data_IF_681770723691
#
_entry.id   IF_681770723691
#
_cell.length_a   1.000
_cell.length_b   1.000
_cell.length_c   1.000
_cell.angle_alpha   90.00
_cell.angle_beta   90.00
_cell.angle_gamma   90.00
#
_symmetry.space_group_name_H-M   'P 1'
#
loop_
_entity.id
_entity.type
_entity.pdbx_description
1 polymer ?
#
# COMPACT_ATOMS: atom_id res chain seq x y z
N UNK A 1 13.13 -0.36 17.91
CA UNK A 1 11.91 -0.34 16.96
C UNK A 1 11.29 0.33 16.58
N UNK A 2 11.50 1.25 15.33
CA UNK A 2 10.18 2.35 14.82
C UNK A 2 8.94 1.40 14.58
N UNK A 3 7.83 1.49 15.68
CA UNK A 3 6.90 0.77 14.80
C UNK A 3 6.43 1.84 13.67
N UNK A 4 5.88 1.32 12.47
CA UNK A 4 5.69 1.62 11.32
C UNK A 4 4.38 1.62 10.99
N UNK A 5 3.44 2.39 12.29
CA UNK A 5 2.51 3.00 11.96
C UNK A 5 2.03 4.20 11.13
N UNK A 6 1.45 4.25 10.43
CA UNK A 6 1.19 4.84 9.31
C UNK A 6 0.25 5.45 10.24
N UNK A 7 0.27 7.75 10.33
CA UNK A 7 -0.89 7.85 11.24
C UNK A 7 -1.27 9.02 10.02
N UNK A 8 -2.60 9.15 9.80
CA UNK A 8 -3.67 10.39 8.71
C UNK A 8 -3.83 11.62 9.73
N UNK A 9 -3.51 12.84 9.54
CA UNK A 9 -4.22 13.76 9.63
C UNK A 9 -5.33 14.04 9.17
N UNK A 10 -6.68 13.87 9.76
CA UNK A 10 -8.18 13.99 8.92
C UNK A 10 -8.56 15.48 9.70
N UNK A 11 -9.40 16.55 8.89
CA UNK A 11 -9.67 17.43 9.11
C UNK A 11 -10.92 17.07 8.63
N UNK A 12 -12.31 17.13 9.86
CA UNK A 12 -13.32 17.13 9.83
C UNK A 12 -13.76 18.43 9.99
N UNK A 13 -15.44 18.74 9.83
CA UNK A 13 -16.06 19.53 10.00
C UNK A 13 -16.99 19.17 10.99
N UNK A 14 -17.17 20.72 11.95
CA UNK A 14 -17.92 20.38 13.44
C UNK A 14 -18.83 19.10 13.46
N UNK A 15 -19.63 19.02 12.59
CA UNK A 15 -21.15 18.43 12.12
C UNK A 15 -20.66 17.12 12.15
N UNK A 16 -19.39 16.10 11.37
CA UNK A 16 -18.90 15.23 10.66
C UNK A 16 -18.01 14.89 11.50
N UNK A 17 -17.93 15.73 12.69
CA UNK A 17 -16.62 14.64 13.31
C UNK A 17 -18.13 14.28 15.19
N UNK A 18 -19.36 15.15 15.25
CA UNK A 18 -20.19 15.00 15.96
C UNK A 18 -21.01 13.53 15.06
N UNK A 19 -20.88 13.74 14.31
CA UNK A 19 -22.44 12.39 13.73
C UNK A 19 -20.83 11.28 13.83
N UNK A 20 -20.01 11.34 13.28
CA UNK A 20 -18.89 10.71 13.54
C UNK A 20 -18.68 9.68 14.76
N UNK A 21 -18.71 10.66 15.67
CA UNK A 21 -18.40 10.26 16.82
C UNK A 21 -19.27 9.32 17.47
N UNK A 22 -20.90 10.09 16.93
CA UNK A 22 -22.20 8.80 17.33
C UNK A 22 -22.56 7.97 16.64
N UNK A 23 -22.04 7.91 15.81
CA UNK A 23 -21.87 6.53 14.74
C UNK A 23 -21.05 5.36 15.67
N UNK A 24 -19.64 6.05 16.15
CA UNK A 24 -18.89 4.72 16.23
C UNK A 24 -19.65 4.72 18.25
N UNK A 25 -20.28 5.74 18.98
CA UNK A 25 -20.70 5.34 20.15
C UNK A 25 -21.64 3.92 19.75
N UNK A 26 -22.71 4.54 19.11
CA UNK A 26 -23.69 3.44 19.10
C UNK A 26 -23.19 2.11 18.28
N UNK A 27 -22.10 1.65 17.60
CA UNK A 27 -21.53 0.51 17.64
C UNK A 27 -20.52 -0.10 19.01
N UNK A 28 -20.53 0.73 20.21
CA UNK A 28 -19.74 0.41 21.20
C UNK A 28 -17.99 0.73 20.50
N UNK A 29 -17.48 1.32 19.39
CA UNK A 29 -16.25 1.73 19.01
C UNK A 29 -15.60 2.80 19.73
N UNK A 30 -14.43 2.72 19.06
CA UNK A 30 -13.78 4.45 19.74
C UNK A 30 -13.56 5.00 18.42
N UNK A 31 -13.39 6.55 18.48
CA UNK A 31 -13.92 7.06 17.07
C UNK A 31 -12.91 6.47 16.15
N UNK A 32 -11.76 6.33 16.59
CA UNK A 32 -10.29 6.13 16.01
C UNK A 32 -10.45 4.82 15.12
N UNK A 33 -10.95 3.81 15.58
CA UNK A 33 -11.06 2.28 15.42
C UNK A 33 -12.36 2.42 14.24
N UNK A 34 -13.73 3.48 14.61
CA UNK A 34 -14.43 3.29 13.53
C UNK A 34 -14.06 4.12 12.48
N UNK A 35 -13.43 5.03 12.14
CA UNK A 35 -12.86 5.51 11.03
C UNK A 35 -11.59 4.69 10.31
N UNK A 36 -11.00 3.87 11.07
CA UNK A 36 -10.21 2.93 10.52
C UNK A 36 -10.94 1.51 9.62
N UNK A 37 -11.67 1.02 10.38
CA UNK A 37 -12.57 0.30 10.09
C UNK A 37 -13.63 1.10 8.67
N UNK A 38 -13.85 1.79 8.78
CA UNK A 38 -14.95 2.91 7.63
C UNK A 38 -13.92 3.00 6.43
N UNK A 39 -12.53 3.09 6.68
CA UNK A 39 -11.86 3.43 5.74
C UNK A 39 -11.16 2.32 4.84
N UNK A 40 -11.50 0.89 5.93
CA UNK A 40 -10.72 -0.51 5.34
C UNK A 40 -11.77 -0.83 4.58
N UNK A 41 -13.18 -0.98 4.97
CA UNK A 41 -14.61 -1.47 4.67
C UNK A 41 -14.84 -0.91 2.53
N UNK A 42 -14.45 0.63 3.02
CA UNK A 42 -14.62 1.23 1.23
C UNK A 42 -13.07 1.28 0.56
N UNK A 43 -11.88 0.81 0.93
CA UNK A 43 -10.77 0.22 0.50
C UNK A 43 -10.97 -0.74 -0.15
N UNK A 44 -11.15 -1.94 0.74
CA UNK A 44 -11.51 -3.29 0.11
C UNK A 44 -11.77 -3.62 -1.10
N UNK A 45 -12.62 -3.47 -1.56
CA UNK A 45 -13.54 -3.64 -2.83
C UNK A 45 -12.42 -2.74 -4.03
N UNK A 46 -11.96 -1.95 -4.01
CA UNK A 46 -10.93 -0.75 -4.89
C UNK A 46 -9.42 -2.05 -5.11
N UNK A 47 -9.34 -2.15 -3.32
CA UNK A 47 -8.09 -3.13 -3.06
C UNK A 47 -8.13 -4.33 -4.15
N UNK A 48 -9.29 -5.39 -3.84
CA UNK A 48 -9.55 -6.43 -4.51
C UNK A 48 -9.80 -6.52 -6.06
N UNK A 49 -10.50 -5.19 -6.75
CA UNK A 49 -10.28 -4.99 -8.08
C UNK A 49 -9.33 -4.70 -8.16
N UNK A 50 -8.07 -3.84 -8.05
CA UNK A 50 -6.90 -3.65 -8.25
C UNK A 50 -5.62 -4.26 -8.53
N UNK A 51 -6.49 -5.72 -7.06
CA UNK A 51 -4.83 -6.93 -7.27
C UNK A 51 -5.90 -8.14 -8.34
N UNK A 52 -6.77 -7.92 -8.72
CA UNK A 52 -7.28 -9.06 -9.85
C UNK A 52 -7.17 -8.21 -11.02
N UNK A 53 -6.80 -6.94 -11.24
CA UNK A 53 -6.40 -6.19 -12.78
C UNK A 53 -5.17 -6.60 -12.37
N UNK A 54 -4.54 -6.44 -11.75
CA UNK A 54 -2.58 -6.35 -12.19
C UNK A 54 -2.54 -8.28 -12.29
N UNK A 55 -3.20 -8.97 -11.49
CA UNK A 55 -3.23 -10.27 -12.23
C UNK A 55 -3.38 -10.57 -13.49
N UNK A 56 -4.48 -9.79 -14.10
CA UNK A 56 -5.13 -10.35 -15.94
C UNK A 56 -3.78 -9.46 -16.46
N UNK A 57 -2.97 -8.27 -16.16
CA UNK A 57 -2.17 -8.01 -16.48
C UNK A 57 -0.85 -8.49 -16.69
N UNK A 58 -0.48 -9.60 -15.61
CA UNK A 58 1.08 -10.73 -15.02
C UNK A 58 0.42 -11.80 -15.97
N UNK A 59 -0.70 -12.52 -16.12
CA UNK A 59 -1.06 -13.47 -17.00
C UNK A 59 -1.11 -13.08 -18.46
N UNK A 60 -1.58 -11.95 -18.91
CA UNK A 60 -1.45 -11.58 -20.31
C UNK A 60 -0.31 -11.07 -20.45
N UNK A 61 0.87 -10.57 -19.89
CA UNK A 61 2.14 -9.84 -20.36
C UNK A 61 3.25 -10.49 -19.47
N UNK A 62 2.80 -11.40 -18.68
CA UNK A 62 4.07 -12.15 -17.74
C UNK A 62 5.43 -12.54 -18.51
N UNK A 63 5.86 -12.86 -19.64
CA UNK A 63 6.91 -12.99 -20.30
C UNK A 63 7.29 -11.79 -20.61
N UNK A 64 6.41 -11.12 -21.18
CA UNK A 64 7.34 -9.41 -21.78
C UNK A 64 7.46 -8.54 -20.63
N UNK A 65 6.84 -9.05 -19.32
CA UNK A 65 7.62 -8.19 -18.08
C UNK A 65 8.74 -8.94 -17.38
N UNK A 66 8.68 -10.57 -17.76
CA UNK A 66 10.30 -10.95 -17.34
C UNK A 66 11.46 -10.42 -18.20
N UNK A 67 11.09 -10.36 -19.29
CA UNK A 67 12.18 -10.25 -20.54
C UNK A 67 12.49 -8.92 -20.21
N UNK A 68 11.48 -7.97 -20.04
CA UNK A 68 11.67 -6.46 -19.22
C UNK A 68 12.95 -6.71 -18.24
N UNK A 69 12.15 -7.08 -17.41
CA UNK A 69 12.99 -6.97 -16.63
C UNK A 69 14.21 -7.59 -16.52
N UNK A 70 15.06 -9.32 -16.98
CA UNK A 70 16.05 -9.25 -17.71
C UNK A 70 16.90 -8.06 -18.29
N UNK A 71 16.14 -7.52 -19.16
CA UNK A 71 17.21 -6.71 -20.43
C UNK A 71 17.37 -5.27 -19.11
N UNK A 72 16.63 -4.83 -18.39
CA UNK A 72 16.87 -3.80 -17.53
C UNK A 72 17.86 -4.27 -15.97
N UNK A 73 17.97 -4.73 -15.56
CA UNK A 73 19.08 -5.57 -15.16
C UNK A 73 20.52 -6.14 -15.43
N UNK A 74 20.57 -6.16 -16.65
CA UNK A 74 21.55 -6.06 -17.61
C UNK A 74 22.23 -4.99 -17.39
N UNK A 75 20.99 -4.24 -17.78
CA UNK A 75 22.00 -2.52 -17.90
C UNK A 75 22.39 -2.14 -17.11
N UNK A 76 21.63 -2.37 -15.69
CA UNK A 76 22.75 -2.07 -14.56
C UNK A 76 23.14 -2.56 -13.26
N UNK A 77 23.37 -3.62 -14.32
CA UNK A 77 24.23 -4.79 -13.42
C UNK A 77 25.68 -3.96 -12.84
N UNK A 78 25.93 -3.76 -11.32
CA UNK A 78 26.80 -2.88 -10.90
C UNK A 78 28.13 -3.01 -11.68
N UNK A 79 28.88 -2.21 -12.10
CA UNK A 79 30.42 -2.73 -11.87
C UNK A 79 30.58 -2.84 -10.92
N UNK A 80 31.41 -4.76 -11.04
CA UNK A 80 32.44 -5.12 -9.70
C UNK A 80 33.44 -4.40 -9.61
N UNK A 81 33.45 -3.54 -8.98
CA UNK A 81 34.38 -3.10 -8.70
C UNK A 81 35.53 -4.58 -8.43
N UNK A 82 36.25 -5.01 -8.75
CA UNK A 82 37.33 -5.47 -8.45
C UNK A 82 37.97 -4.91 -7.47
N UNK A 83 38.14 -5.43 -5.87
CA UNK A 83 39.07 -4.70 -5.14
C UNK A 83 40.27 -5.67 -5.09
N UNK A 84 41.12 -5.08 -6.06
CA UNK A 84 41.84 -6.00 -6.11
C UNK A 84 42.85 -6.31 -4.87
N UNK A 85 43.21 -7.39 -4.65
CA UNK A 85 44.03 -8.15 -3.38
C UNK A 85 45.28 -7.66 -3.80
N UNK A 86 46.31 -6.75 -2.96
CA UNK A 86 47.32 -6.69 -2.68
C UNK A 86 47.64 -6.01 -1.37
N UNK A 87 48.00 -6.95 -0.78
CA UNK A 87 49.22 -7.62 -0.17
C UNK A 87 50.01 -6.33 0.44
#
# INVERSE_FOLDING_TARGET
MSSTRKQTQLRLTPDVLAAGKDAAAARGLDFNRYIERLIAEDTSGARAAGMAAAQKLIDAHGGFLDDLEADLDSRHAPTRHDRGAAA
#
